data_IF_145769262312
#
_entry.id   IF_145769262312
#
_cell.length_a   1.000
_cell.length_b   1.000
_cell.length_c   1.000
_cell.angle_alpha   90.00
_cell.angle_beta   90.00
_cell.angle_gamma   90.00
#
_symmetry.space_group_name_H-M   'P 1'
#
loop_
_entity.id
_entity.type
_entity.pdbx_description
1 polymer ?
#
# COMPACT_ATOMS: atom_id res chain seq x y z
N UNK A 1 62.59 -11.72 11.27
CA UNK A 1 63.52 -11.14 9.58
C UNK A 1 62.29 -11.96 8.97
N UNK A 2 61.36 -11.33 7.94
CA UNK A 2 60.91 -12.12 7.02
C UNK A 2 59.59 -13.12 6.80
N UNK A 3 58.30 -12.94 7.28
CA UNK A 3 57.27 -13.50 6.23
C UNK A 3 56.46 -13.19 4.92
N UNK A 4 56.92 -13.83 3.93
CA UNK A 4 56.70 -13.29 2.73
C UNK A 4 55.32 -12.79 2.51
N UNK A 5 55.04 -11.55 1.66
CA UNK A 5 54.10 -11.08 0.98
C UNK A 5 53.96 -11.78 -0.16
N UNK A 6 53.11 -11.83 -0.85
CA UNK A 6 52.52 -11.84 -2.28
C UNK A 6 51.21 -11.25 -2.28
N UNK A 7 51.23 -10.36 -3.00
CA UNK A 7 50.39 -9.84 -3.87
C UNK A 7 49.21 -10.55 -4.99
N UNK A 8 48.09 -10.46 -5.46
CA UNK A 8 47.28 -9.22 -5.80
C UNK A 8 46.16 -10.24 -6.40
N UNK A 9 44.90 -9.77 -6.84
CA UNK A 9 44.95 -7.98 -7.33
C UNK A 9 44.32 -7.13 -7.24
N UNK A 10 44.38 -5.87 -7.23
CA UNK A 10 43.79 -4.78 -7.62
C UNK A 10 42.09 -4.97 -8.94
N UNK A 11 41.31 -4.49 -8.19
CA UNK A 11 39.94 -3.92 -8.94
C UNK A 11 38.94 -3.72 -8.56
N UNK A 12 38.98 -1.88 -9.61
CA UNK A 12 37.80 -0.96 -9.03
C UNK A 12 36.83 -1.11 -8.64
N UNK A 13 35.70 -0.53 -7.56
CA UNK A 13 34.40 -0.95 -7.30
C UNK A 13 34.22 1.25 -6.44
N UNK A 14 34.39 1.86 -7.66
CA UNK A 14 33.50 2.75 -7.54
C UNK A 14 32.20 2.86 -6.83
N UNK A 15 31.62 2.82 -6.19
CA UNK A 15 30.39 3.12 -5.84
C UNK A 15 30.43 4.43 -3.73
N UNK A 16 29.84 5.75 -4.49
CA UNK A 16 29.98 6.62 -3.28
C UNK A 16 29.20 6.33 -2.24
N UNK A 17 29.57 5.87 -1.13
CA UNK A 17 28.85 5.71 -0.16
C UNK A 17 28.30 7.05 0.52
N UNK A 18 27.43 7.47 -0.46
CA UNK A 18 26.78 8.65 0.61
C UNK A 18 26.14 8.08 2.19
N UNK A 19 26.88 8.27 2.95
CA UNK A 19 26.27 7.75 4.40
C UNK A 19 25.67 9.04 4.83
N UNK A 20 23.97 8.90 5.00
CA UNK A 20 23.28 9.18 5.54
C UNK A 20 23.53 9.02 6.85
N UNK A 21 22.78 9.65 7.78
CA UNK A 21 22.57 9.43 8.59
C UNK A 21 22.56 8.30 9.83
N UNK A 22 23.27 7.89 10.75
CA UNK A 22 23.29 6.64 11.53
C UNK A 22 21.62 6.15 12.13
N UNK A 23 21.57 4.99 12.40
CA UNK A 23 20.02 4.43 12.89
C UNK A 23 19.84 4.96 14.75
N UNK A 24 18.58 4.93 14.90
CA UNK A 24 18.25 5.41 16.44
C UNK A 24 19.29 4.30 16.89
N UNK A 25 19.13 4.61 18.14
CA UNK A 25 19.62 3.64 19.39
C UNK A 25 18.71 3.14 20.13
N UNK A 26 18.72 1.96 20.44
CA UNK A 26 17.60 1.27 21.22
C UNK A 26 17.98 1.51 22.75
N UNK A 27 16.63 2.17 23.16
CA UNK A 27 16.21 2.22 24.48
C UNK A 27 16.77 3.84 24.92
N UNK A 28 17.18 4.64 23.98
CA UNK A 28 17.73 5.95 24.16
C UNK A 28 16.19 7.00 24.23
N UNK A 29 16.32 8.10 25.31
CA UNK A 29 15.38 8.58 25.85
C UNK A 29 14.34 9.14 24.53
N UNK A 30 15.20 10.01 23.12
CA UNK A 30 14.65 10.02 22.14
C UNK A 30 14.12 9.39 21.61
N UNK A 31 14.06 7.83 21.80
CA UNK A 31 13.10 7.09 21.10
C UNK A 31 11.59 7.31 21.97
N UNK A 32 11.90 6.76 23.10
CA UNK A 32 10.52 6.52 24.13
C UNK A 32 9.83 8.27 24.20
N UNK A 33 10.58 9.80 23.94
CA UNK A 33 9.84 10.22 23.86
C UNK A 33 8.76 11.05 22.90
N UNK A 34 9.29 10.23 21.52
CA UNK A 34 8.68 10.23 20.47
C UNK A 34 7.32 9.21 20.49
N UNK A 35 7.39 8.41 20.92
CA UNK A 35 6.83 7.26 21.45
C UNK A 35 5.64 7.56 22.55
N UNK A 36 5.89 8.08 23.72
CA UNK A 36 5.09 8.84 24.71
C UNK A 36 4.03 9.79 23.77
N UNK A 37 4.99 10.36 23.14
CA UNK A 37 3.90 11.72 22.14
C UNK A 37 2.75 11.16 21.16
N UNK A 38 2.97 9.52 20.99
CA UNK A 38 2.37 8.87 19.64
C UNK A 38 0.88 8.32 20.42
N UNK A 39 1.72 8.36 22.18
CA UNK A 39 0.51 7.37 22.62
C UNK A 39 -0.43 8.03 22.79
N UNK A 40 0.03 9.90 23.60
CA UNK A 40 -0.72 10.18 23.68
C UNK A 40 -2.02 11.14 22.85
N UNK A 41 -1.67 10.70 21.85
CA UNK A 41 -2.55 10.92 20.53
C UNK A 41 -3.45 10.24 19.61
N UNK A 42 -2.80 8.73 19.88
CA UNK A 42 -3.93 7.91 19.34
C UNK A 42 -3.89 6.36 20.07
N UNK A 43 -4.62 5.84 20.51
CA UNK A 43 -4.92 4.55 20.87
C UNK A 43 -4.20 3.66 19.89
N UNK A 44 -2.84 2.80 19.93
CA UNK A 44 -2.65 1.56 19.19
C UNK A 44 -3.27 0.40 19.61
N UNK A 45 -3.29 -0.01 20.77
CA UNK A 45 -4.30 -1.05 20.71
C UNK A 45 -5.10 -1.53 19.86
N UNK A 46 -5.13 -3.04 19.17
CA UNK A 46 -5.97 -3.92 18.28
C UNK A 46 -5.62 -2.53 17.08
N UNK A 47 -5.06 -1.93 16.85
CA UNK A 47 -4.28 -1.67 15.42
C UNK A 47 -3.41 -2.32 14.74
N UNK A 48 -3.57 -2.17 13.27
CA UNK A 48 -2.04 -2.34 12.36
C UNK A 48 -1.49 -1.07 11.85
N UNK A 49 0.40 -1.45 11.94
CA UNK A 49 0.65 -0.22 12.31
C UNK A 49 1.72 -0.45 11.19
N UNK A 50 2.27 0.59 10.23
CA UNK A 50 3.41 0.39 9.52
C UNK A 50 4.55 1.63 9.66
N UNK A 51 5.70 1.03 10.08
CA UNK A 51 6.51 1.77 10.27
C UNK A 51 7.43 2.00 9.24
N UNK A 52 6.98 3.24 8.18
CA UNK A 52 7.98 3.81 7.27
C UNK A 52 8.98 4.53 7.63
N UNK A 53 10.19 3.89 7.28
CA UNK A 53 12.04 4.03 6.99
C UNK A 53 11.96 3.87 8.48
N UNK A 54 12.04 2.40 8.71
CA UNK A 54 12.32 1.71 10.17
C UNK A 54 13.42 1.13 10.67
N UNK A 55 14.83 1.91 9.78
CA UNK A 55 15.90 1.63 9.61
C UNK A 55 16.27 0.33 10.65
N UNK A 56 16.70 0.30 11.65
CA UNK A 56 16.87 -0.53 13.00
C UNK A 56 15.64 -1.20 13.36
N UNK A 57 14.97 -0.70 13.73
CA UNK A 57 13.46 -1.21 14.20
C UNK A 57 13.46 -0.91 15.79
N UNK A 58 14.41 0.15 16.49
CA UNK A 58 13.88 0.56 17.53
C UNK A 58 12.57 1.43 17.94
N UNK A 59 12.24 1.87 16.71
CA UNK A 59 10.69 2.36 16.65
C UNK A 59 9.43 0.99 16.83
N UNK A 60 9.68 0.37 15.82
CA UNK A 60 9.24 -0.64 15.15
C UNK A 60 8.90 -1.53 16.50
N UNK A 61 10.04 -1.29 17.32
CA UNK A 61 10.00 -2.75 18.35
C UNK A 61 9.19 -1.59 19.59
N UNK A 62 8.95 -0.89 20.08
CA UNK A 62 8.49 -0.03 20.92
C UNK A 62 6.97 -0.21 20.51
N UNK A 63 6.04 0.26 19.01
CA UNK A 63 5.42 -0.03 18.53
C UNK A 63 4.61 -1.57 18.95
N UNK A 64 5.33 -2.16 18.36
CA UNK A 64 4.79 -3.80 18.60
C UNK A 64 4.41 -4.01 20.07
N UNK A 65 4.79 -3.24 21.21
CA UNK A 65 4.46 -3.63 22.60
C UNK A 65 2.16 -3.22 22.30
N UNK A 66 2.45 -2.39 21.66
CA UNK A 66 1.03 -1.17 21.62
C UNK A 66 0.35 -1.81 20.86
N UNK A 67 1.03 -2.15 19.65
CA UNK A 67 -0.14 -2.39 18.55
C UNK A 67 -0.69 -3.83 18.24
N UNK A 68 -1.58 -3.92 17.56
CA UNK A 68 -1.89 -5.96 17.68
C UNK A 68 -0.96 -6.27 16.49
N UNK A 69 -0.20 -5.44 15.65
CA UNK A 69 0.37 -5.77 14.70
C UNK A 69 1.42 -4.75 14.05
N UNK A 70 2.51 -4.72 13.70
CA UNK A 70 3.32 -3.88 13.25
C UNK A 70 3.85 -4.16 12.35
N UNK A 71 3.82 -3.78 11.13
CA UNK A 71 5.26 -3.79 10.26
C UNK A 71 6.23 -3.16 9.79
N UNK A 72 7.37 -3.22 9.63
CA UNK A 72 8.72 -2.34 9.61
C UNK A 72 9.00 -2.31 7.74
N UNK A 73 8.97 -1.02 7.14
CA UNK A 73 9.63 -0.79 5.98
C UNK A 73 10.49 0.11 6.16
N UNK A 74 11.64 -0.54 5.00
CA UNK A 74 12.93 0.33 5.27
C UNK A 74 13.66 0.03 3.48
N UNK A 75 14.86 0.66 3.20
CA UNK A 75 14.94 0.51 1.65
C UNK A 75 16.57 -0.07 1.92
N UNK A 76 17.09 0.25 3.30
CA UNK A 76 18.22 -0.09 3.87
C UNK A 76 18.11 -1.57 3.99
N UNK A 77 18.24 -2.54 3.38
CA UNK A 77 18.82 -4.20 3.34
C UNK A 77 19.58 -4.22 4.96
N UNK A 78 20.66 -3.58 4.69
CA UNK A 78 21.30 -4.07 6.10
C UNK A 78 20.65 -3.54 7.68
N UNK A 79 20.23 -2.08 7.25
CA UNK A 79 19.31 -2.13 8.68
C UNK A 79 18.65 -3.03 9.34
N UNK A 80 17.15 -3.26 8.27
CA UNK A 80 16.49 -4.25 7.96
C UNK A 80 17.32 -5.46 8.58
N UNK A 81 18.47 -6.01 9.04
CA UNK A 81 18.96 -6.82 9.18
C UNK A 81 19.53 -6.83 10.73
N UNK A 82 19.25 -5.96 11.18
CA UNK A 82 20.00 -5.43 12.48
C UNK A 82 18.68 -5.58 13.57
N UNK A 83 17.48 -5.83 13.22
CA UNK A 83 16.46 -5.78 13.57
C UNK A 83 16.49 -6.92 14.98
N UNK A 84 16.78 -6.61 16.25
CA UNK A 84 16.79 -7.43 17.10
C UNK A 84 15.32 -8.24 17.76
N UNK A 85 14.06 -7.47 17.25
CA UNK A 85 12.89 -8.68 16.86
C UNK A 85 12.51 -9.06 16.16
N UNK A 86 11.85 -10.27 16.76
CA UNK A 86 11.10 -11.07 14.81
C UNK A 86 10.17 -10.50 14.72
N UNK A 87 9.99 -8.83 14.10
CA UNK A 87 8.75 -8.36 13.71
C UNK A 87 8.72 -8.69 12.16
N UNK A 88 8.03 -8.74 11.51
CA UNK A 88 7.83 -8.40 10.49
C UNK A 88 8.09 -7.43 9.61
N UNK A 89 9.11 -7.51 8.27
CA UNK A 89 9.79 -6.36 7.51
C UNK A 89 9.94 -6.64 6.04
N UNK A 90 9.57 -5.24 5.76
CA UNK A 90 9.79 -5.20 3.93
C UNK A 90 10.76 -4.68 3.68
N UNK A 91 11.33 -4.77 2.34
CA UNK A 91 12.42 -3.82 1.54
C UNK A 91 11.36 -3.01 0.79
N UNK A 92 11.39 -2.10 0.97
CA UNK A 92 10.23 -1.05 -0.21
C UNK A 92 10.65 0.68 -0.39
N UNK A 93 10.56 0.93 -1.16
CA UNK A 93 10.47 2.24 -1.50
C UNK A 93 9.48 3.09 -0.77
N UNK A 94 9.58 4.17 0.03
CA UNK A 94 8.34 5.04 0.49
C UNK A 94 6.97 5.08 -0.63
N UNK A 95 7.60 5.78 -2.26
CA UNK A 95 6.81 5.78 -3.13
C UNK A 95 6.18 5.25 -3.85
N UNK A 96 6.69 3.28 -3.14
CA UNK A 96 5.81 2.09 -3.75
C UNK A 96 5.58 1.06 -3.10
N UNK A 97 4.79 1.35 -2.32
CA UNK A 97 4.32 -0.01 -1.09
C UNK A 97 3.89 -0.96 -1.67
N UNK A 98 4.42 -1.75 -1.08
CA UNK A 98 3.95 -3.56 -1.81
C UNK A 98 3.15 -3.89 -0.70
N UNK A 99 1.69 -3.29 -0.54
CA UNK A 99 0.85 -3.37 0.34
C UNK A 99 -0.32 -3.32 -0.50
N UNK A 100 -1.66 -3.62 0.11
CA UNK A 100 -3.14 -3.55 -0.87
C UNK A 100 -3.37 -1.91 0.18
N UNK A 101 -4.11 -1.45 -0.72
CA UNK A 101 -4.88 -0.40 -0.45
C UNK A 101 -5.79 -0.33 0.76
N UNK A 102 -5.64 0.81 1.79
CA UNK A 102 -6.45 0.15 3.05
C UNK A 102 -6.19 -1.13 4.46
N UNK A 103 -5.00 -1.05 4.17
CA UNK A 103 -4.42 -2.59 4.74
C UNK A 103 -3.83 -2.21 6.50
N UNK A 104 -3.57 -0.66 6.91
CA UNK A 104 -3.21 -0.52 7.84
C UNK A 104 -4.18 0.65 8.29
N UNK A 105 -4.48 0.68 9.68
CA UNK A 105 -4.90 1.51 10.73
C UNK A 105 -4.19 2.77 11.42
N UNK A 106 -3.05 2.77 11.00
CA UNK A 106 -1.93 3.70 11.40
C UNK A 106 -0.42 3.70 11.08
N UNK A 107 0.01 5.07 10.26
CA UNK A 107 1.31 5.01 9.63
C UNK A 107 2.31 6.02 10.61
N UNK A 108 3.55 5.68 11.11
CA UNK A 108 4.87 6.52 11.62
C UNK A 108 5.44 6.23 10.32
N UNK A 109 6.13 7.32 10.46
CA UNK A 109 7.36 8.19 9.78
C UNK A 109 8.09 8.78 10.79
N UNK A 110 9.28 8.71 11.05
CA UNK A 110 9.84 9.58 12.09
C UNK A 110 11.44 9.59 11.35
N UNK A 111 11.66 10.71 11.31
CA UNK A 111 12.54 11.07 10.51
C UNK A 111 13.72 10.80 9.24
N UNK A 112 12.78 10.39 8.50
CA UNK A 112 12.25 9.37 7.17
C UNK A 112 12.15 10.53 6.04
N UNK A 113 11.12 11.08 6.08
CA UNK A 113 10.41 12.04 5.00
C UNK A 113 11.25 12.88 3.75
N UNK A 114 12.18 13.82 5.14
CA UNK A 114 13.31 14.24 4.60
C UNK A 114 14.56 13.61 3.84
N UNK A 115 14.20 12.57 3.79
CA UNK A 115 15.15 11.44 2.79
C UNK A 115 14.78 10.84 1.87
N UNK A 116 13.19 11.24 1.58
CA UNK A 116 12.76 10.41 0.10
C UNK A 116 12.93 11.30 -0.67
N UNK A 117 12.40 10.89 -2.13
CA UNK A 117 12.70 11.58 -3.58
C UNK A 117 11.64 12.75 -3.57
N UNK A 118 10.56 12.09 -3.26
CA UNK A 118 9.11 12.87 -3.82
C UNK A 118 8.23 12.79 -2.39
N UNK A 119 8.25 13.45 -1.55
CA UNK A 119 7.33 13.87 -0.03
C UNK A 119 5.68 13.87 -0.73
N UNK A 120 5.51 14.09 -2.10
CA UNK A 120 4.13 14.38 -2.04
C UNK A 120 3.80 12.38 -2.89
N UNK A 121 4.36 11.74 -3.84
CA UNK A 121 3.78 10.21 -4.01
C UNK A 121 3.98 9.63 -2.95
N UNK A 122 5.05 9.71 -1.06
CA UNK A 122 5.11 9.08 0.00
C UNK A 122 3.74 9.26 0.42
N UNK A 123 3.06 11.00 0.52
CA UNK A 123 1.91 10.68 1.39
C UNK A 123 0.94 10.24 0.37
N UNK A 124 0.98 9.73 -0.90
CA UNK A 124 -0.02 9.45 -1.88
C UNK A 124 0.15 8.17 -1.55
N UNK A 125 1.39 7.35 -1.35
CA UNK A 125 1.28 6.17 -1.31
C UNK A 125 0.98 5.73 0.49
N UNK A 126 0.73 6.61 1.40
CA UNK A 126 0.62 6.20 2.98
C UNK A 126 -1.04 6.47 2.63
N UNK A 127 -1.78 7.03 1.96
CA UNK A 127 -2.98 8.03 2.07
C UNK A 127 -3.95 6.28 1.44
N UNK A 128 -3.08 5.79 -0.09
CA UNK A 128 -3.78 4.63 -0.25
C UNK A 128 -3.61 3.61 0.36
N UNK A 129 -2.43 3.23 1.27
CA UNK A 129 -2.45 1.89 2.10
C UNK A 129 -3.18 2.42 3.55
N UNK A 130 -3.40 3.65 3.51
CA UNK A 130 -3.87 3.50 4.82
C UNK A 130 -5.95 3.50 4.80
N UNK A 131 -6.43 2.58 5.85
CA UNK A 131 -7.88 2.72 6.29
C UNK A 131 -8.40 3.92 5.98
N UNK A 132 -9.97 3.91 5.98
CA UNK A 132 -10.62 4.94 5.86
C UNK A 132 -10.66 5.45 7.63
N UNK A 133 -10.10 6.59 7.94
CA UNK A 133 -10.31 7.33 9.02
C UNK A 133 -8.87 6.99 9.50
N UNK A 134 -8.05 6.15 8.93
CA UNK A 134 -6.66 5.84 9.81
C UNK A 134 -5.89 7.32 9.54
N UNK A 135 -4.40 7.14 10.28
CA UNK A 135 -3.76 8.30 10.76
C UNK A 135 -2.74 7.98 10.33
N UNK A 136 -1.71 9.10 9.65
CA UNK A 136 -0.08 9.21 9.83
C UNK A 136 0.03 10.36 10.88
N UNK A 137 1.39 9.90 11.10
CA UNK A 137 2.10 10.69 12.53
C UNK A 137 3.89 10.58 11.93
N UNK A 138 4.05 11.94 11.38
CA UNK A 138 5.21 12.36 10.93
C UNK A 138 5.94 13.06 11.80
N UNK A 139 7.31 12.67 11.80
CA UNK A 139 8.32 13.70 12.74
C UNK A 139 9.26 14.25 11.97
N UNK A 140 9.37 15.25 11.82
CA UNK A 140 10.69 16.17 10.43
C UNK A 140 11.26 16.98 11.01
N UNK A 141 12.54 17.12 10.41
CA UNK A 141 13.18 18.61 11.15
C UNK A 141 12.87 19.71 10.77
N UNK A 142 13.01 20.58 11.99
CA UNK A 142 12.12 22.09 11.65
C UNK A 142 13.09 23.04 11.58
N UNK A 143 13.02 23.95 10.47
CA UNK A 143 13.46 24.80 9.80
C UNK A 143 14.11 26.31 10.84
N UNK A 144 12.94 26.25 11.35
CA UNK A 144 13.26 27.29 12.63
C UNK A 144 13.93 26.96 13.84
N UNK A 145 14.39 25.30 13.82
CA UNK A 145 15.37 25.06 14.89
C UNK A 145 16.89 25.50 14.52
N UNK A 146 17.58 26.29 15.65
CA UNK A 146 18.62 26.98 15.18
C UNK A 146 19.89 26.79 14.94
N UNK A 147 20.43 25.23 15.23
CA UNK A 147 21.45 24.28 14.86
C UNK A 147 20.73 23.01 13.97
N UNK A 148 21.70 23.27 12.49
CA UNK A 148 21.31 22.04 11.46
C UNK A 148 21.67 20.38 12.00
N UNK A 149 20.45 19.85 12.06
CA UNK A 149 20.97 18.24 12.81
C UNK A 149 21.51 17.46 11.98
N UNK A 150 21.57 17.62 10.75
CA UNK A 150 21.99 17.00 9.31
C UNK A 150 23.44 16.86 9.76
N UNK A 151 24.32 15.96 9.09
CA UNK A 151 25.53 15.90 8.45
C UNK A 151 25.68 17.22 7.24
N UNK A 152 26.94 18.09 7.01
CA UNK A 152 26.52 19.32 6.28
C UNK A 152 27.94 18.93 5.48
N UNK A 153 28.23 19.29 4.42
CA UNK A 153 29.61 18.33 3.35
C UNK A 153 29.81 19.82 2.70
N UNK A 154 31.29 20.45 2.63
CA UNK A 154 31.58 21.13 1.25
C UNK A 154 32.87 20.70 0.50
N UNK A 155 32.22 20.84 -0.40
CA UNK A 155 33.27 19.29 -1.31
C UNK A 155 33.14 18.26 -0.93
N UNK A 156 34.56 17.93 -0.60
CA UNK A 156 34.93 16.40 0.03
C UNK A 156 34.72 16.59 1.49
N UNK A 157 34.82 17.94 2.00
CA UNK A 157 35.09 17.72 3.66
C UNK A 157 33.33 17.80 4.06
N UNK A 158 33.97 16.87 5.52
CA UNK A 158 32.73 16.63 6.31
C UNK A 158 32.83 17.47 7.53
N UNK A 159 31.57 18.34 7.45
CA UNK A 159 31.60 19.32 9.24
C UNK A 159 30.96 18.89 10.17
N UNK A 160 30.39 17.33 10.33
CA UNK A 160 29.62 17.31 11.15
C UNK A 160 28.50 17.66 11.21
N UNK A 161 27.72 17.70 12.07
CA UNK A 161 26.21 17.98 12.80
C UNK A 161 25.96 18.88 13.78
N UNK A 162 25.23 19.42 14.14
CA UNK A 162 24.72 20.56 14.79
C UNK A 162 25.09 21.72 14.35
N UNK A 163 25.92 22.16 13.37
CA UNK A 163 26.47 23.57 13.26
C UNK A 163 25.22 24.93 13.38
N UNK A 164 25.33 25.99 13.98
CA UNK A 164 24.67 26.71 14.56
C UNK A 164 24.18 27.83 12.64
N UNK A 165 23.11 27.94 13.01
CA UNK A 165 22.32 29.38 11.94
C UNK A 165 22.02 28.51 10.28
N UNK A 166 22.84 27.18 9.90
CA UNK A 166 22.50 26.92 8.82
C UNK A 166 21.37 26.79 8.70
N UNK A 167 20.66 26.14 9.04
CA UNK A 167 19.32 25.78 8.98
C UNK A 167 18.28 27.09 8.68
N UNK A 168 18.46 28.39 8.99
CA UNK A 168 18.46 29.71 8.51
C UNK A 168 18.70 30.11 7.31
N UNK A 169 19.92 29.61 6.66
CA UNK A 169 20.43 30.13 5.56
C UNK A 169 19.12 29.78 4.31
N UNK A 170 19.33 30.90 3.01
CA UNK A 170 18.65 30.16 1.44
C UNK A 170 18.97 29.02 1.26
N UNK A 171 17.37 28.72 0.94
CA UNK A 171 17.37 27.23 0.31
C UNK A 171 18.62 27.01 -0.76
N UNK A 172 18.98 27.95 -1.24
CA UNK A 172 19.77 27.21 -2.76
C UNK A 172 21.23 27.13 -1.90
N UNK A 173 21.45 27.77 -0.86
CA UNK A 173 23.08 27.70 -0.11
C UNK A 173 22.86 26.10 0.92
N UNK A 174 21.71 26.35 1.55
CA UNK A 174 21.67 25.10 2.54
C UNK A 174 21.71 23.50 1.69
N UNK A 175 21.22 23.85 0.45
CA UNK A 175 21.15 22.31 -0.89
C UNK A 175 22.70 21.71 -1.43
N UNK A 176 23.69 23.23 -0.81
CA UNK A 176 24.56 22.57 -1.43
C UNK A 176 25.51 22.41 -0.28
N UNK A 177 25.23 22.48 0.82
CA UNK A 177 25.38 22.10 2.41
C UNK A 177 25.21 20.62 2.71
N UNK A 178 23.63 20.38 2.84
CA UNK A 178 22.99 19.53 3.72
C UNK A 178 22.11 19.07 2.54
N UNK A 179 21.72 17.71 2.15
CA UNK A 179 21.19 17.06 1.34
C UNK A 179 19.88 16.57 1.83
N UNK A 180 19.65 16.63 3.80
CA UNK A 180 18.30 16.38 3.98
C UNK A 180 17.29 17.69 3.94
N UNK A 181 16.10 17.48 3.49
CA UNK A 181 14.93 18.43 3.68
C UNK A 181 14.75 18.94 5.28
N UNK A 182 14.04 20.79 5.51
CA UNK A 182 13.80 20.87 6.53
C UNK A 182 12.36 21.64 6.32
N UNK A 183 11.90 21.23 6.60
CA UNK A 183 10.51 21.59 6.92
C UNK A 183 9.95 22.59 7.86
N UNK A 184 8.47 23.71 7.08
CA UNK A 184 7.96 24.48 8.27
C UNK A 184 6.70 24.00 8.26
N UNK A 185 5.81 24.27 9.21
CA UNK A 185 4.97 23.71 9.97
C UNK A 185 3.50 24.02 8.78
N UNK A 186 4.05 25.29 8.12
CA UNK A 186 3.13 25.49 6.78
C UNK A 186 2.99 24.46 5.65
N UNK A 187 4.47 24.50 5.15
CA UNK A 187 4.67 23.62 3.73
C UNK A 187 4.64 22.07 4.31
N UNK A 188 4.45 21.39 5.66
CA UNK A 188 3.97 19.68 5.84
C UNK A 188 2.39 20.25 5.90
N UNK A 189 1.72 20.76 6.32
CA UNK A 189 0.28 21.25 6.17
C UNK A 189 -0.25 20.94 4.61
N UNK A 190 -0.06 22.09 4.12
CA UNK A 190 -0.12 22.14 2.78
C UNK A 190 -0.01 20.86 1.56
N UNK A 191 1.28 20.23 1.97
CA UNK A 191 1.65 19.34 1.60
C UNK A 191 0.53 17.72 1.61
N UNK A 192 0.26 17.74 2.97
CA UNK A 192 -0.32 17.19 3.85
C UNK A 192 -2.34 17.10 3.11
N UNK A 193 -2.60 18.25 3.59
CA UNK A 193 -3.65 18.59 2.55
C UNK A 193 -3.72 18.61 1.19
N UNK A 194 -3.06 18.97 0.01
CA UNK A 194 -2.95 18.26 -1.04
C UNK A 194 -3.01 16.98 -1.09
N UNK A 195 -2.66 15.54 -0.45
CA UNK A 195 -2.30 14.40 -0.42
C UNK A 195 -3.66 13.75 0.09
N UNK A 196 -4.77 14.73 0.70
CA UNK A 196 -6.03 14.55 0.92
C UNK A 196 -6.42 14.84 2.28
N UNK A 197 -5.04 14.54 2.74
CA UNK A 197 -5.04 14.30 4.83
C UNK A 197 -5.97 15.70 5.32
N UNK A 198 -6.72 15.46 6.49
CA UNK A 198 -7.31 16.15 7.08
C UNK A 198 -6.38 16.65 8.76
N UNK A 199 -5.78 17.45 8.81
CA UNK A 199 -5.21 17.69 10.28
C UNK A 199 -5.65 17.86 11.48
N UNK A 200 -5.04 16.92 12.44
CA UNK A 200 -5.60 16.57 13.61
C UNK A 200 -5.15 17.44 14.47
N UNK A 201 -3.54 16.75 14.60
CA UNK A 201 -2.38 17.49 15.11
C UNK A 201 -1.57 18.23 15.08
N UNK A 202 -0.42 18.95 15.93
CA UNK A 202 0.44 19.22 15.50
C UNK A 202 1.50 20.09 16.46
N UNK A 203 2.58 19.80 16.91
CA UNK A 203 3.68 20.69 17.75
C UNK A 203 5.08 20.72 17.18
N UNK A 204 5.81 20.81 18.42
CA UNK A 204 7.48 20.70 18.28
C UNK A 204 7.80 20.05 19.10
N UNK A 205 9.07 19.14 19.27
CA UNK A 205 9.63 18.92 20.40
C UNK A 205 11.06 19.39 20.06
N UNK A 206 11.51 19.59 21.74
CA UNK A 206 12.99 19.83 21.94
C UNK A 206 13.80 18.58 21.98
N UNK A 207 14.98 18.85 21.66
CA UNK A 207 16.30 17.75 21.80
C UNK A 207 16.54 17.01 23.06
N UNK A 208 16.44 15.68 22.90
CA UNK A 208 16.69 15.19 24.61
C UNK A 208 17.86 15.30 25.07
N UNK A 209 19.04 15.64 24.25
CA UNK A 209 20.26 15.85 24.76
C UNK A 209 20.94 14.15 25.06
N UNK A 210 20.97 13.32 24.14
CA UNK A 210 20.97 12.20 24.75
C UNK A 210 22.33 12.02 24.65
N UNK A 211 22.90 12.86 23.52
CA UNK A 211 24.61 13.16 23.25
C UNK A 211 25.41 13.75 24.06
N UNK A 212 24.44 14.44 24.97
CA UNK A 212 25.52 15.53 25.77
C UNK A 212 25.65 15.01 26.97
N UNK A 213 26.69 14.64 27.70
CA UNK A 213 26.70 14.89 29.68
C UNK A 213 26.70 15.41 30.21
N UNK A 214 25.27 16.33 30.56
CA UNK A 214 25.40 17.19 31.25
C UNK A 214 24.48 16.52 32.50
N UNK A 215 24.81 17.75 33.66
CA UNK A 215 24.46 17.18 34.89
C UNK A 215 22.71 18.06 35.29
N UNK A 216 22.20 18.98 34.70
CA UNK A 216 21.15 19.13 34.65
C UNK A 216 19.99 18.82 33.84
N UNK A 217 20.30 17.57 33.07
CA UNK A 217 19.83 16.83 31.96
C UNK A 217 18.30 16.36 32.04
N UNK A 218 18.12 16.02 33.29
CA UNK A 218 16.62 15.85 33.65
C UNK A 218 15.68 17.01 34.39
N UNK A 219 16.28 18.10 34.74
CA UNK A 219 15.28 19.05 35.09
C UNK A 219 15.13 19.60 33.82
N UNK A 220 15.73 20.11 32.54
CA UNK A 220 15.76 20.65 31.38
C UNK A 220 14.78 20.02 30.77
N UNK A 221 14.88 18.37 30.87
CA UNK A 221 13.56 17.12 30.03
C UNK A 221 12.47 17.41 30.56
N UNK A 222 12.33 18.34 31.81
CA UNK A 222 11.11 18.75 32.34
C UNK A 222 10.32 19.88 32.05
N UNK A 223 11.55 20.51 31.83
CA UNK A 223 11.26 22.15 31.47
C UNK A 223 10.71 22.06 29.65
N UNK A 224 11.67 21.49 29.59
CA UNK A 224 11.61 21.59 27.93
C UNK A 224 10.05 20.74 27.36
N UNK A 225 9.64 19.61 28.27
CA UNK A 225 8.13 19.22 27.75
C UNK A 225 7.14 20.52 28.25
N UNK A 226 7.57 21.30 29.06
CA UNK A 226 6.59 22.47 29.31
C UNK A 226 6.83 23.73 28.48
N UNK A 227 8.28 23.84 27.87
CA UNK A 227 7.99 24.68 26.56
C UNK A 227 7.64 24.41 25.51
N UNK A 228 7.57 23.41 25.24
CA UNK A 228 6.98 22.76 23.58
C UNK A 228 5.57 23.27 23.36
N UNK A 229 4.70 23.18 24.77
CA UNK A 229 3.71 23.86 24.29
C UNK A 229 3.28 25.45 24.20
N UNK A 230 4.49 25.87 24.24
CA UNK A 230 4.83 28.16 24.69
C UNK A 230 5.18 28.29 23.12
N UNK A 231 4.79 29.39 23.05
CA UNK A 231 4.95 30.01 21.73
C UNK A 231 6.84 29.98 21.20
N UNK A 232 7.19 29.51 22.70
CA UNK A 232 8.71 29.33 22.26
C UNK A 232 9.41 27.62 21.84
N UNK A 233 8.39 26.68 21.74
CA UNK A 233 8.25 25.49 20.71
C UNK A 233 8.32 25.41 19.56
N UNK A 234 8.80 26.79 18.93
CA UNK A 234 8.75 26.57 17.31
C UNK A 234 10.26 26.52 16.79
N UNK A 235 10.92 26.94 18.03
CA UNK A 235 12.45 26.48 17.93
C UNK A 235 13.00 25.14 18.61
N UNK A 236 11.45 24.35 18.04
CA UNK A 236 12.40 23.05 18.41
C UNK A 236 13.07 22.45 17.64
N UNK A 237 13.14 20.89 17.65
CA UNK A 237 14.32 20.41 16.91
C UNK A 237 13.65 19.99 15.69
N UNK A 238 12.32 18.94 15.74
CA UNK A 238 11.48 18.30 15.09
C UNK A 238 10.09 18.80 15.06
N UNK A 239 9.58 19.44 13.95
CA UNK A 239 7.86 18.97 14.19
C UNK A 239 7.29 17.66 13.82
N UNK A 240 6.31 17.55 15.04
CA UNK A 240 5.16 16.29 14.81
C UNK A 240 4.41 17.07 14.50
N UNK A 241 3.81 16.24 12.99
CA UNK A 241 2.00 16.17 12.76
C UNK A 241 1.21 15.03 12.69
N UNK A 242 0.22 14.85 12.67
CA UNK A 242 -0.66 14.02 13.10
C UNK A 242 -1.68 14.45 11.79
N UNK A 243 -2.16 13.42 10.64
CA UNK A 243 -3.08 13.54 9.67
C UNK A 243 -3.70 12.68 9.54
N UNK A 244 -5.08 12.97 9.62
CA UNK A 244 -6.57 11.64 9.25
C UNK A 244 -6.52 11.52 7.86
N UNK A 245 -6.74 10.31 7.26
CA UNK A 245 -7.53 10.22 5.88
C UNK A 245 -8.99 10.21 6.39
N UNK A 246 -9.79 11.17 5.59
CA UNK A 246 -10.94 11.32 5.95
C UNK A 246 -12.05 10.10 6.11
N UNK A 247 -12.48 10.03 6.85
CA UNK A 247 -13.63 9.09 6.78
C UNK A 247 -14.76 8.86 5.41
N UNK A 248 -14.55 7.98 4.67
CA UNK A 248 -15.48 7.84 3.88
C UNK A 248 -16.33 7.89 4.59
N UNK A 249 -18.01 8.50 4.33
CA UNK A 249 -19.08 7.87 4.86
C UNK A 249 -19.29 6.74 4.17
N UNK A 250 -19.42 6.04 5.84
CA UNK A 250 -19.60 4.30 5.55
C UNK A 250 -20.79 4.49 4.35
N UNK A 251 -20.42 4.13 2.95
CA UNK A 251 -21.25 3.13 2.77
C UNK A 251 -21.30 1.85 3.50
N UNK A 252 -22.09 2.03 4.23
CA UNK A 252 -22.66 0.53 4.71
C UNK A 252 -22.49 -0.82 3.91
N UNK A 253 -21.26 -0.99 3.68
CA UNK A 253 -21.11 -2.76 3.34
C UNK A 253 -21.59 -3.03 4.64
N UNK A 254 -23.31 -2.99 4.58
CA UNK A 254 -23.98 -3.84 5.48
C UNK A 254 -23.43 -4.99 5.13
N UNK A 255 -22.26 -6.00 6.40
CA UNK A 255 -22.94 -6.91 6.63
C UNK A 255 -23.97 -7.64 6.32
N UNK A 256 -24.65 -7.16 4.90
CA UNK A 256 -25.77 -8.30 4.56
C UNK A 256 -25.57 -9.49 5.09
N UNK A 257 -25.79 -10.44 5.62
CA UNK A 257 -25.97 -11.84 6.01
C UNK A 257 -26.68 -11.79 4.58
N UNK A 258 -25.50 -12.85 3.15
CA UNK A 258 -26.31 -13.35 1.58
C UNK A 258 -27.17 -13.37 1.50
N UNK A 259 -28.09 -12.42 0.75
CA UNK A 259 -29.34 -12.29 0.49
C UNK A 259 -29.28 -13.56 -0.55
N UNK A 260 -30.01 -14.36 -0.03
CA UNK A 260 -29.90 -15.82 -1.36
C UNK A 260 -29.89 -15.40 -2.70
N UNK A 261 -28.73 -15.67 -3.47
CA UNK A 261 -28.84 -15.75 -4.95
C UNK A 261 -30.44 -16.01 -4.96
N UNK A 262 -31.13 -15.38 -6.50
CA UNK A 262 -32.51 -16.03 -7.06
C UNK A 262 -32.47 -17.33 -6.95
N UNK A 263 -33.19 -17.69 -6.14
CA UNK A 263 -33.17 -19.68 -5.79
C UNK A 263 -32.37 -20.42 -6.66
N UNK A 264 -31.02 -20.17 -6.26
CA UNK A 264 -30.05 -21.06 -6.92
C UNK A 264 -29.82 -21.72 -6.30
N UNK A 265 -30.40 -23.26 -6.90
CA UNK A 265 -30.28 -25.04 -5.65
C UNK A 265 -28.76 -25.03 -6.18
N UNK A 266 -27.88 -25.35 -4.47
CA UNK A 266 -26.71 -25.56 -4.97
C UNK A 266 -26.80 -27.03 -4.20
N UNK A 267 -25.77 -27.70 -4.93
CA UNK A 267 -25.55 -29.03 -4.19
C UNK A 267 -24.05 -29.08 -3.84
N UNK A 268 -24.32 -30.15 -3.08
CA UNK A 268 -22.57 -30.53 -2.14
C UNK A 268 -22.18 -31.53 -3.22
N UNK A 269 -20.53 -31.45 -3.51
CA UNK A 269 -19.49 -32.22 -3.84
C UNK A 269 -18.58 -32.20 -2.73
N UNK A 270 -18.97 -33.03 -1.98
CA UNK A 270 -17.71 -33.50 -0.99
C UNK A 270 -17.51 -32.52 -0.01
N UNK A 271 -18.51 -32.26 0.61
CA UNK A 271 -18.53 -30.98 1.43
C UNK A 271 -17.96 -29.89 1.01
N UNK A 272 -17.93 -29.52 -0.42
CA UNK A 272 -17.70 -28.05 -1.01
C UNK A 272 -19.21 -27.75 -1.68
N UNK A 273 -19.98 -26.60 -1.64
CA UNK A 273 -20.97 -26.01 -1.78
C UNK A 273 -20.89 -25.63 -3.47
N UNK A 274 -21.46 -26.56 -4.29
CA UNK A 274 -21.47 -26.26 -5.82
C UNK A 274 -22.80 -25.60 -6.07
N UNK A 275 -22.89 -24.42 -6.79
CA UNK A 275 -24.06 -23.54 -7.37
C UNK A 275 -24.83 -24.12 -8.96
N UNK A 276 -25.94 -24.62 -8.88
CA UNK A 276 -26.45 -25.05 -9.90
C UNK A 276 -26.41 -24.00 -11.28
N UNK A 277 -25.71 -23.22 -11.21
CA UNK A 277 -25.85 -22.24 -12.74
C UNK A 277 -25.16 -22.65 -13.63
N UNK A 278 -25.65 -21.95 -14.86
CA UNK A 278 -25.05 -21.89 -16.11
C UNK A 278 -24.60 -19.85 -16.54
N UNK A 279 -23.54 -20.11 -17.40
CA UNK A 279 -22.78 -18.72 -17.76
C UNK A 279 -23.70 -17.65 -18.06
N UNK A 280 -24.81 -17.76 -17.91
CA UNK A 280 -26.15 -16.85 -18.12
C UNK A 280 -26.56 -16.38 -16.62
N UNK A 281 -26.89 -17.17 -15.95
CA UNK A 281 -26.97 -17.03 -15.09
C UNK A 281 -26.17 -15.83 -13.80
N UNK A 282 -24.66 -16.50 -13.63
CA UNK A 282 -23.53 -16.35 -13.18
C UNK A 282 -23.24 -14.43 -13.96
N UNK A 283 -23.48 -14.33 -15.09
CA UNK A 283 -23.31 -12.68 -15.78
C UNK A 283 -24.36 -11.97 -15.42
N UNK A 284 -25.29 -12.40 -15.20
CA UNK A 284 -26.48 -11.76 -14.68
C UNK A 284 -26.41 -11.33 -13.26
N UNK A 285 -25.85 -12.36 -12.80
CA UNK A 285 -25.73 -12.36 -11.00
C UNK A 285 -24.86 -10.79 -10.97
N UNK A 286 -23.53 -11.24 -12.14
CA UNK A 286 -22.64 -10.37 -11.80
C UNK A 286 -22.95 -8.48 -11.93
N UNK A 287 -23.71 -8.50 -13.29
CA UNK A 287 -24.18 -7.24 -13.51
C UNK A 287 -25.25 -6.53 -12.17
N UNK A 288 -26.03 -7.88 -11.59
CA UNK A 288 -26.68 -7.29 -10.29
C UNK A 288 -26.18 -6.57 -8.97
N UNK A 289 -25.00 -7.24 -8.69
CA UNK A 289 -23.72 -7.21 -7.89
C UNK A 289 -22.98 -5.53 -8.03
N UNK A 290 -22.36 -5.68 -9.37
CA UNK A 290 -21.94 -4.60 -9.79
C UNK A 290 -23.20 -3.15 -9.76
N UNK A 291 -24.42 -3.40 -9.91
CA UNK A 291 -25.21 -2.48 -9.74
C UNK A 291 -25.53 -1.92 -8.45
N UNK A 292 -25.68 -2.80 -7.34
CA UNK A 292 -25.86 -2.82 -6.15
C UNK A 292 -25.04 -2.40 -5.19
N UNK A 293 -23.60 -2.03 -6.08
CA UNK A 293 -22.29 -1.59 -5.59
C UNK A 293 -22.66 -1.37 -3.76
N UNK A 294 -22.90 -2.70 -3.35
CA UNK A 294 -22.25 -3.10 -1.67
C UNK A 294 -21.37 -3.24 -1.30
N UNK A 295 -20.88 -4.48 -1.38
CA UNK A 295 -19.85 -5.09 -1.00
C UNK A 295 -18.61 -5.77 -2.56
N UNK A 296 -17.68 -6.63 -2.08
CA UNK A 296 -16.80 -7.36 -3.01
C UNK A 296 -17.48 -8.66 -3.40
N UNK A 297 -17.41 -9.05 -4.39
CA UNK A 297 -18.22 -10.32 -4.27
C UNK A 297 -17.03 -11.44 -5.18
N UNK A 298 -16.97 -12.43 -5.12
CA UNK A 298 -16.26 -13.40 -5.51
C UNK A 298 -16.93 -15.03 -5.90
N UNK A 299 -16.23 -15.37 -7.20
CA UNK A 299 -16.70 -16.31 -7.98
C UNK A 299 -15.36 -17.71 -7.89
N UNK A 300 -16.03 -18.41 -7.75
CA UNK A 300 -14.79 -19.61 -7.94
C UNK A 300 -15.28 -20.57 -8.64
N UNK A 301 -14.21 -20.73 -10.09
CA UNK A 301 -14.55 -21.51 -10.94
C UNK A 301 -13.90 -23.07 -10.86
N UNK A 302 -14.42 -24.21 -10.12
CA UNK A 302 -13.91 -25.20 -9.76
C UNK A 302 -14.70 -26.78 -10.36
N UNK A 303 -13.48 -27.77 -10.67
CA UNK A 303 -13.36 -28.80 -11.34
C UNK A 303 -13.09 -29.98 -10.27
N UNK A 304 -13.09 -30.71 -10.93
CA UNK A 304 -13.81 -31.58 -9.32
C UNK A 304 -12.17 -32.05 -8.91
N UNK A 305 -10.99 -31.72 -9.71
CA UNK A 305 -9.68 -31.33 -9.33
C UNK A 305 -9.46 -30.39 -8.22
N UNK A 306 -9.95 -29.54 -7.79
CA UNK A 306 -10.52 -28.64 -6.82
C UNK A 306 -10.87 -29.11 -6.03
N UNK A 307 -11.98 -29.68 -6.28
CA UNK A 307 -13.03 -30.78 -4.99
C UNK A 307 -12.13 -31.61 -4.28
N UNK A 308 -11.71 -32.79 -4.73
CA UNK A 308 -10.35 -33.93 -4.70
C UNK A 308 -8.95 -32.67 -3.71
N UNK A 309 -8.95 -31.66 -4.29
CA UNK A 309 -7.95 -31.03 -3.76
C UNK A 309 -8.01 -30.57 -2.50
N UNK A 310 -9.75 -29.76 -2.47
CA UNK A 310 -10.12 -29.73 -1.00
C UNK A 310 -10.29 -30.72 -0.18
N UNK A 311 -10.02 -31.75 -0.13
CA UNK A 311 -10.11 -33.37 0.88
C UNK A 311 -8.80 -33.14 1.23
N UNK A 312 -7.70 -32.71 0.91
CA UNK A 312 -6.22 -33.07 0.95
C UNK A 312 -5.93 -31.55 2.02
N UNK A 313 -6.80 -30.36 1.72
CA UNK A 313 -6.49 -29.22 2.50
C UNK A 313 -7.47 -28.67 2.76
N UNK A 314 -7.63 -28.37 4.25
CA UNK A 314 -9.34 -27.47 5.00
C UNK A 314 -9.25 -26.44 4.71
N UNK A 315 -8.09 -25.36 4.31
CA UNK A 315 -8.08 -24.10 4.68
C UNK A 315 -8.30 -23.65 2.94
N UNK A 316 -8.00 -24.47 1.65
CA UNK A 316 -8.42 -24.43 0.19
C UNK A 316 -10.16 -24.88 0.19
N UNK A 317 -10.38 -25.71 1.23
CA UNK A 317 -11.92 -26.20 1.16
C UNK A 317 -12.91 -24.78 1.72
N UNK A 318 -12.42 -24.41 2.73
CA UNK A 318 -12.77 -23.14 3.26
C UNK A 318 -13.02 -22.23 2.56
N UNK A 319 -11.91 -21.73 1.57
CA UNK A 319 -11.99 -20.62 0.91
C UNK A 319 -12.85 -20.87 -0.30
N UNK A 320 -12.76 -22.20 -0.88
CA UNK A 320 -14.31 -22.61 -2.04
C UNK A 320 -15.40 -22.38 -1.18
N UNK A 321 -16.06 -22.76 -0.05
CA UNK A 321 -17.35 -22.75 0.54
C UNK A 321 -17.41 -21.59 0.92
N UNK A 322 -16.43 -20.26 1.42
CA UNK A 322 -16.78 -18.79 1.51
C UNK A 322 -16.94 -18.10 0.50
N UNK A 323 -16.55 -18.46 -0.83
CA UNK A 323 -16.91 -17.55 -2.06
C UNK A 323 -18.58 -17.87 -2.40
N UNK A 324 -19.05 -16.49 -2.56
CA UNK A 324 -20.16 -16.18 -3.19
C UNK A 324 -20.85 -16.94 -3.76
N UNK A 325 -20.12 -17.32 -5.12
CA UNK A 325 -20.75 -18.47 -5.88
C UNK A 325 -19.69 -19.33 -6.47
N UNK A 326 -19.57 -20.78 -6.56
CA UNK A 326 -18.76 -21.67 -6.83
C UNK A 326 -20.19 -22.46 -7.82
N UNK A 327 -18.96 -22.16 -9.33
CA UNK A 327 -19.37 -22.18 -10.60
C UNK A 327 -18.96 -23.84 -11.56
N UNK A 328 -19.56 -24.91 -11.63
CA UNK A 328 -19.12 -26.46 -12.13
C UNK A 328 -18.42 -25.80 -13.96
N UNK A 329 -17.10 -26.04 -13.24
CA UNK A 329 -15.87 -25.76 -14.38
C UNK A 329 -15.80 -27.11 -14.76
N UNK A 330 -16.29 -28.15 -14.13
CA UNK A 330 -15.54 -29.23 -14.76
C UNK A 330 -17.06 -30.17 -15.54
N UNK A 331 -17.46 -31.17 -16.27
CA UNK A 331 -18.31 -31.73 -16.81
C UNK A 331 -18.67 -32.56 -15.85
N UNK A 332 -17.80 -33.79 -14.59
CA UNK A 332 -18.80 -34.86 -13.67
C UNK A 332 -19.18 -33.47 -12.37
N UNK A 333 -19.04 -32.83 -12.41
CA UNK A 333 -19.93 -31.56 -11.55
C UNK A 333 -21.18 -31.20 -12.42
N UNK A 334 -21.60 -30.92 -13.59
CA UNK A 334 -22.47 -31.40 -14.09
C UNK A 334 -23.55 -32.11 -13.95
N UNK A 335 -22.69 -33.66 -13.91
CA UNK A 335 -23.33 -34.69 -13.84
C UNK A 335 -23.99 -35.00 -12.78
N UNK A 336 -23.12 -34.48 -11.67
CA UNK A 336 -23.59 -34.97 -10.05
C UNK A 336 -24.69 -33.88 -10.10
N UNK A 337 -24.48 -32.59 -10.34
CA UNK A 337 -25.74 -31.27 -10.51
C UNK A 337 -27.01 -31.75 -10.73
N UNK A 338 -27.25 -32.73 -12.33
CA UNK A 338 -28.15 -33.42 -13.08
C UNK A 338 -28.27 -34.41 -11.85
N UNK A 339 -27.62 -35.25 -11.68
CA UNK A 339 -28.20 -36.28 -10.25
C UNK A 339 -28.92 -35.85 -9.55
N UNK A 340 -28.70 -34.94 -8.97
CA UNK A 340 -29.21 -34.25 -7.60
C UNK A 340 -30.53 -33.02 -8.28
N UNK A 341 -31.30 -34.09 -9.18
CA UNK A 341 -32.27 -33.35 -9.80
C UNK A 341 -32.28 -31.22 -10.08
N UNK A 342 -30.90 -31.04 -10.63
CA UNK A 342 -30.83 -30.03 -10.78
C UNK A 342 -30.49 -29.55 -12.57
N UNK A 343 -31.03 -28.66 -13.08
CA UNK A 343 -31.01 -28.15 -14.47
C UNK A 343 -30.03 -27.77 -15.35
N UNK A 344 -28.45 -28.60 -15.08
CA UNK A 344 -27.66 -28.14 -15.46
C UNK A 344 -27.22 -28.51 -16.71
N UNK A 345 -27.54 -27.92 -18.20
CA UNK A 345 -26.91 -28.13 -19.25
C UNK A 345 -25.52 -28.01 -19.88
N UNK A 346 -24.85 -26.89 -19.34
CA UNK A 346 -23.12 -27.01 -19.62
C UNK A 346 -22.54 -27.01 -18.74
N UNK A 347 -21.57 -26.38 -18.44
CA UNK A 347 -20.38 -26.65 -17.24
C UNK A 347 -20.06 -24.97 -17.72
N UNK A 348 -19.80 -24.56 -16.60
CA UNK A 348 -19.69 -22.74 -16.26
C UNK A 348 -17.76 -22.60 -16.84
N UNK A 349 -17.44 -23.15 -17.90
CA UNK A 349 -16.05 -22.79 -18.20
C UNK A 349 -15.24 -21.50 -17.52
N UNK A 350 -14.31 -21.60 -16.62
CA UNK A 350 -13.90 -20.08 -16.99
C UNK A 350 -13.47 -19.01 -17.29
N UNK A 351 -12.58 -19.35 -18.36
CA UNK A 351 -12.54 -18.60 -19.67
C UNK A 351 -13.53 -18.08 -20.40
N UNK A 352 -14.42 -19.14 -20.91
CA UNK A 352 -15.85 -18.58 -21.60
C UNK A 352 -16.90 -17.80 -20.86
N UNK A 353 -16.78 -17.78 -19.16
CA UNK A 353 -17.62 -17.00 -18.56
C UNK A 353 -16.83 -15.43 -18.43
N UNK A 354 -15.43 -16.06 -18.52
CA UNK A 354 -14.63 -14.17 -18.61
C UNK A 354 -15.05 -13.57 -19.96
N UNK A 355 -15.19 -14.83 -21.03
CA UNK A 355 -15.38 -14.03 -22.57
C UNK A 355 -16.79 -13.50 -22.52
N UNK A 356 -17.23 -14.51 -22.41
CA UNK A 356 -19.29 -13.66 -22.14
C UNK A 356 -19.51 -12.48 -21.38
N UNK A 357 -18.73 -12.47 -20.37
CA UNK A 357 -19.11 -11.04 -19.36
C UNK A 357 -18.39 -9.60 -19.69
N UNK A 358 -17.15 -10.08 -20.65
CA UNK A 358 -16.61 -9.37 -21.14
C UNK A 358 -17.31 -8.55 -22.86
N UNK A 359 -17.74 -9.64 -23.48
CA UNK A 359 -18.70 -9.37 -24.53
C UNK A 359 -20.15 -8.51 -24.28
N UNK A 360 -20.65 -8.73 -23.24
CA UNK A 360 -21.94 -8.41 -22.27
C UNK A 360 -21.47 -6.72 -22.10
N UNK A 361 -20.18 -6.70 -21.37
CA UNK A 361 -19.97 -5.39 -20.66
C UNK A 361 -19.22 -4.55 -21.98
N UNK A 362 -18.75 -4.65 -22.69
CA UNK A 362 -18.22 -3.96 -24.06
C UNK A 362 -19.08 -2.42 -24.00
N UNK A 363 -18.70 -1.56 -23.87
CA UNK A 363 -19.44 -0.41 -24.54
C UNK A 363 -20.19 -0.07 -23.21
N UNK A 364 -20.29 -0.77 -22.17
CA UNK A 364 -21.16 0.22 -21.39
C UNK A 364 -20.61 0.63 -19.76
N UNK A 365 -19.08 1.25 -20.10
CA UNK A 365 -18.45 1.85 -19.31
C UNK A 365 -17.94 0.94 -17.99
N UNK A 366 -18.05 -0.72 -18.09
CA UNK A 366 -17.17 -0.94 -17.28
C UNK A 366 -15.55 -0.92 -17.08
N UNK A 367 -15.13 -1.32 -16.28
CA UNK A 367 -13.67 -1.64 -16.19
C UNK A 367 -13.49 -3.14 -15.61
N UNK A 368 -12.63 -3.80 -16.72
CA UNK A 368 -12.01 -5.17 -16.39
C UNK A 368 -10.28 -5.14 -16.20
N UNK A 369 -10.03 -5.64 -15.21
CA UNK A 369 -8.99 -6.05 -14.69
C UNK A 369 -8.57 -7.64 -14.79
N UNK A 370 -7.39 -8.25 -14.83
CA UNK A 370 -6.65 -9.24 -14.90
C UNK A 370 -5.35 -9.39 -14.01
N UNK A 371 -5.15 -10.70 -13.05
CA UNK A 371 -4.30 -10.86 -12.95
C UNK A 371 -4.15 -12.46 -12.15
N UNK A 372 -2.68 -12.27 -12.04
CA UNK A 372 -2.48 -13.43 -12.26
C UNK A 372 -1.97 -14.27 -13.26
N UNK A 373 -1.38 -15.47 -13.15
CA UNK A 373 -0.50 -16.21 -14.28
C UNK A 373 1.04 -15.93 -14.17
N UNK A 374 1.75 -16.31 -15.62
CA UNK A 374 3.06 -16.25 -15.66
C UNK A 374 3.13 -14.36 -15.90
N UNK A 375 4.37 -14.02 -15.76
CA UNK A 375 4.69 -12.76 -16.16
C UNK A 375 4.30 -12.26 -17.47
N UNK A 376 3.48 -11.47 -18.13
CA UNK A 376 3.20 -10.98 -19.45
C UNK A 376 1.95 -11.65 -19.90
N UNK A 377 1.46 -12.57 -19.09
CA UNK A 377 0.27 -12.88 -19.22
C UNK A 377 -0.83 -12.22 -19.44
N UNK A 378 -1.17 -11.33 -18.16
CA UNK A 378 -2.15 -10.75 -18.02
C UNK A 378 -2.38 -9.25 -19.78
N UNK A 379 -0.58 -8.82 -19.64
CA UNK A 379 -0.92 -8.04 -20.38
C UNK A 379 -1.30 -8.91 -22.19
N UNK A 380 -0.68 -9.57 -22.60
CA UNK A 380 -0.97 -10.31 -23.66
C UNK A 380 -2.73 -10.76 -24.19
N UNK A 381 -3.46 -11.14 -22.44
CA UNK A 381 -4.51 -11.52 -22.06
C UNK A 381 -5.16 -10.14 -22.71
N UNK A 382 -4.99 -8.93 -22.56
CA UNK A 382 -5.60 -7.63 -22.52
C UNK A 382 -5.67 -7.23 -23.82
N UNK A 383 -4.51 -7.42 -24.67
CA UNK A 383 -4.27 -7.08 -25.87
C UNK A 383 -5.11 -8.30 -26.92
N UNK A 384 -4.96 -9.36 -26.46
CA UNK A 384 -5.87 -10.78 -27.63
C UNK A 384 -7.43 -10.56 -27.45
N UNK A 385 -7.89 -10.25 -25.83
CA UNK A 385 -8.88 -9.89 -25.34
C UNK A 385 -10.12 -9.41 -26.49
N UNK A 386 -10.16 -8.60 -27.01
CA UNK A 386 -10.97 -7.39 -27.96
C UNK A 386 -11.09 -8.53 -29.23
N UNK A 387 -10.05 -8.90 -30.01
CA UNK A 387 -10.06 -9.89 -30.77
C UNK A 387 -10.75 -11.46 -30.79
N UNK A 388 -10.87 -11.78 -29.44
CA UNK A 388 -11.41 -12.91 -28.71
C UNK A 388 -12.85 -12.95 -28.86
N UNK A 389 -13.47 -11.74 -28.45
CA UNK A 389 -14.31 -11.52 -27.94
C UNK A 389 -14.93 -11.15 -29.72
N UNK A 390 -14.87 -10.57 -30.90
CA UNK A 390 -15.51 -10.36 -31.63
C UNK A 390 -15.27 -11.86 -32.58
N UNK A 391 -14.06 -12.99 -32.65
CA UNK A 391 -14.69 -13.96 -33.22
C UNK A 391 -15.08 -15.08 -32.44
N UNK A 392 -15.83 -14.89 -31.46
CA UNK A 392 -16.62 -15.87 -30.45
C UNK A 392 -18.37 -15.15 -30.53
N UNK A 393 -18.43 -14.05 -30.77
CA UNK A 393 -19.33 -13.71 -30.61
C UNK A 393 -19.97 -12.26 -31.48
N UNK A 394 -19.19 -12.08 -32.15
CA UNK A 394 -19.59 -11.26 -34.15
C UNK A 394 -19.50 -12.43 -35.03
N UNK A 395 -20.22 -13.27 -35.54
CA UNK A 395 -20.59 -14.10 -36.71
C UNK A 395 -21.09 -13.92 -37.49
N UNK A 396 -21.21 -12.12 -37.94
CA UNK A 396 -22.21 -11.30 -38.57
C UNK A 396 -21.60 -11.06 -40.00
N UNK A 397 -19.35 -11.18 -39.71
CA UNK A 397 -18.89 -10.63 -40.68
C UNK A 397 -17.73 -11.94 -40.90
N UNK A 398 -18.01 -12.05 -42.82
CA UNK A 398 -17.61 -13.39 -43.29
C UNK A 398 -16.27 -13.42 -43.14
N UNK A 399 -15.64 -14.24 -43.09
CA UNK A 399 -14.12 -15.07 -43.21
C UNK A 399 -13.84 -14.64 -44.48
N UNK A 400 -13.11 -13.38 -44.88
CA UNK A 400 -12.16 -12.82 -45.49
C UNK A 400 -10.93 -12.54 -44.91
N UNK A 401 -9.71 -12.85 -44.84
CA UNK A 401 -8.30 -12.05 -45.31
C UNK A 401 -8.21 -11.12 -45.75
N UNK A 402 -8.19 -10.06 -45.12
CA UNK A 402 -8.02 -8.55 -45.76
C UNK A 402 -7.48 -7.77 -44.49
N UNK A 403 -6.23 -7.29 -44.20
CA UNK A 403 -5.17 -6.43 -44.16
C UNK A 403 -6.22 -5.29 -43.71
N UNK A 404 -6.55 -4.87 -41.91
CA UNK A 404 -7.15 -3.95 -41.28
C UNK A 404 -6.44 -2.64 -41.59
N UNK A 405 -6.97 -1.96 -42.60
CA UNK A 405 -6.56 -0.46 -42.26
C UNK A 405 -6.89 0.29 -41.30
N UNK A 406 -6.21 1.22 -40.70
CA UNK A 406 -6.41 2.01 -39.55
C UNK A 406 -7.36 2.90 -39.36
N UNK A 407 -8.21 2.36 -39.02
CA UNK A 407 -9.87 3.39 -38.95
C UNK A 407 -10.65 3.07 -38.11
N UNK A 408 -10.14 2.09 -37.17
CA UNK A 408 -10.99 1.60 -35.55
C UNK A 408 -10.04 3.01 -35.02
N UNK A 409 -11.20 3.82 -34.12
CA UNK A 409 -10.77 4.58 -32.81
C UNK A 409 -10.15 3.71 -32.05
N UNK A 410 -8.36 4.07 -31.54
CA UNK A 410 -7.66 3.74 -30.62
C UNK A 410 -8.42 3.98 -29.19
N UNK A 411 -9.03 2.58 -28.82
CA UNK A 411 -9.23 2.86 -27.35
C UNK A 411 -8.02 3.36 -26.86
N UNK A 412 -8.46 4.49 -25.74
CA UNK A 412 -7.48 4.75 -24.89
C UNK A 412 -6.60 3.92 -24.30
N UNK A 413 -5.81 3.49 -24.17
CA UNK A 413 -5.06 2.92 -23.27
C UNK A 413 -4.47 3.43 -22.23
N UNK A 414 -4.77 4.06 -20.99
CA UNK A 414 -4.82 4.02 -20.02
C UNK A 414 -5.02 3.48 -18.74
N UNK A 415 -4.16 2.75 -17.88
CA UNK A 415 -3.63 3.00 -16.42
C UNK A 415 -4.62 1.93 -15.60
N UNK A 416 -3.96 0.75 -15.35
CA UNK A 416 -3.75 0.07 -13.43
C UNK A 416 -5.43 0.15 -12.57
N UNK A 417 -5.76 -1.06 -12.16
CA UNK A 417 -5.86 -0.98 -11.03
C UNK A 417 -7.38 -2.42 -11.02
N UNK A 418 -7.05 -2.87 -10.03
CA UNK A 418 -8.37 -4.26 -10.09
C UNK A 418 -9.38 -3.97 -9.99
N UNK A 419 -10.05 -5.52 -10.56
CA UNK A 419 -11.56 -5.78 -10.80
C UNK A 419 -12.62 -4.67 -10.32
N UNK A 420 -12.86 -3.42 -10.65
CA UNK A 420 -13.40 -2.67 -10.12
C UNK A 420 -14.62 -2.16 -11.07
N UNK A 421 -15.94 -2.64 -11.72
CA UNK A 421 -16.64 -1.81 -12.26
C UNK A 421 -17.58 -0.53 -11.37
N UNK A 422 -16.98 0.71 -12.23
CA UNK A 422 -17.38 1.68 -11.30
C UNK A 422 -18.46 2.56 -13.26
N UNK A 423 -19.52 2.97 -12.78
CA UNK A 423 -20.32 3.49 -13.85
C UNK A 423 -19.21 4.70 -13.48
N UNK A 424 -18.92 5.55 -14.65
CA UNK A 424 -18.50 7.38 -14.73
C UNK A 424 -19.03 7.62 -15.10
N UNK A 425 -19.59 8.84 -13.92
CA UNK A 425 -20.25 9.76 -14.42
C UNK A 425 -19.66 10.80 -15.21
N UNK A 426 -19.87 11.69 -16.30
CA UNK A 426 -19.87 12.63 -16.99
C UNK A 426 -20.04 13.45 -16.74
N UNK A 427 -19.31 14.27 -16.37
CA UNK A 427 -19.01 16.14 -16.65
C UNK A 427 -17.28 16.33 -16.33
N UNK A 428 -16.59 17.19 -17.86
CA UNK A 428 -16.82 18.36 -18.70
C UNK A 428 -16.29 18.84 -18.71
N UNK A 429 -15.30 19.55 -18.85
CA UNK A 429 -15.16 21.10 -19.74
C UNK A 429 -13.47 20.44 -20.56
N UNK A 430 -13.93 21.96 -21.71
CA UNK A 430 -13.30 21.60 -23.01
C UNK A 430 -11.66 22.31 -22.55
N UNK A 431 -10.63 22.19 -23.47
CA UNK A 431 -9.73 23.10 -24.15
C UNK A 431 -9.09 24.47 -23.43
N UNK A 432 -7.72 24.28 -22.91
CA UNK A 432 -6.54 24.67 -24.09
C UNK A 432 -5.08 24.03 -24.17
#
# INVERSE_FOLDING_TARGET
>A
MKTLRQTGPTESFTEHSVKFGGPASYGSYAVKKRIEKIDEIIELKGKRVLDLGCGNGCYTAELARRAAFVCGVDLQIPYLKEFRQPIPRVAAVGEDLPFASGSFDFITMIEVFEHTRCDEEVLKECFRVLKSGGFVVLFVPNKLYPFESHPCHIGRFSIGRNIPLISWFPEFLRRRLCHARIYTRRRLFSMAHSAGFQIRASGYIFPPLDSFRLPFKESYRRAASSLENSAIGKFGVSIYGVFQKPKRPERACKTATPEPLPESTSFDAMGVRVHAVQISDVVTCMEKWIRENGRCHSIAATSMHGIVEAQHDSAFKEILNSTDLVVPDGMPLVWLGRRRGNNLTHRVYGPDLVLAFCAKTAGRGYRHFFYGGEPGVPERLSESLPERIHRRFDRSTPKKTKKLSPGFPALPLTCFGLVWARQSKSAGCTST
#
